data_IF_092353354168
#
_entry.id   IF_092353354168
#
_cell.length_a   1.000
_cell.length_b   1.000
_cell.length_c   1.000
_cell.angle_alpha   90.00
_cell.angle_beta   90.00
_cell.angle_gamma   90.00
#
_symmetry.space_group_name_H-M   'P 1'
#
loop_
_entity.id
_entity.type
_entity.pdbx_description
1 polymer ?
#
# COMPACT_ATOMS: atom_id res chain seq x y z
N UNK A 1 15.71 6.85 -20.94
CA UNK A 1 15.23 5.78 -20.18
C UNK A 1 16.05 5.98 -18.46
N UNK A 2 15.26 6.27 -17.87
CA UNK A 2 16.15 6.46 -16.32
C UNK A 2 16.76 4.83 -15.85
N UNK A 3 17.43 4.67 -15.50
CA UNK A 3 17.74 3.83 -14.78
C UNK A 3 17.26 3.38 -13.18
N UNK A 4 17.25 2.33 -12.73
CA UNK A 4 16.24 1.49 -11.78
C UNK A 4 17.00 2.29 -10.88
N UNK A 5 18.33 2.64 -10.41
CA UNK A 5 19.01 2.82 -9.44
C UNK A 5 18.49 5.15 -9.48
N UNK A 6 18.32 5.17 -10.28
CA UNK A 6 18.02 6.85 -10.99
C UNK A 6 16.38 6.85 -10.22
N UNK A 7 15.43 5.92 -10.54
CA UNK A 7 14.21 6.15 -10.16
C UNK A 7 14.58 5.90 -8.93
N UNK A 8 14.98 5.17 -8.05
CA UNK A 8 14.86 4.80 -6.89
C UNK A 8 15.37 6.16 -6.09
N UNK A 9 16.48 7.03 -6.49
CA UNK A 9 16.64 7.96 -6.06
C UNK A 9 15.51 9.39 -5.92
N UNK A 10 15.09 9.54 -7.21
CA UNK A 10 13.68 10.58 -7.60
C UNK A 10 12.97 9.81 -6.01
N UNK A 11 12.40 8.74 -6.08
CA UNK A 11 11.11 8.39 -4.76
C UNK A 11 11.96 8.57 -4.01
N UNK A 12 12.83 8.19 -3.30
CA UNK A 12 13.99 8.55 -2.34
C UNK A 12 13.44 10.16 -1.81
N UNK A 13 13.81 10.75 -2.98
CA UNK A 13 13.77 12.41 -2.70
C UNK A 13 12.66 13.04 -2.43
N UNK A 14 11.58 12.47 -2.85
CA UNK A 14 10.23 12.63 -3.05
C UNK A 14 9.72 12.63 -1.93
N UNK A 15 10.12 11.28 -1.15
CA UNK A 15 9.65 10.82 0.09
C UNK A 15 9.98 11.95 1.10
N UNK A 16 10.97 11.97 0.93
CA UNK A 16 12.20 13.37 2.20
C UNK A 16 11.56 14.88 1.49
N UNK A 17 10.71 14.87 1.14
CA UNK A 17 10.59 16.39 0.99
C UNK A 17 10.03 16.52 2.15
N UNK A 18 10.26 17.68 3.08
CA UNK A 18 10.01 18.42 4.22
C UNK A 18 8.21 18.35 3.84
N UNK A 19 7.95 17.86 5.02
CA UNK A 19 6.31 18.02 5.43
C UNK A 19 5.99 16.78 4.88
N UNK A 20 6.80 15.94 4.22
CA UNK A 20 6.10 14.36 3.16
C UNK A 20 6.02 13.42 4.73
N UNK A 21 6.15 13.55 5.36
CA UNK A 21 6.06 12.79 6.59
C UNK A 21 5.27 13.10 7.45
N UNK A 22 4.41 14.35 7.62
CA UNK A 22 3.43 14.94 8.16
C UNK A 22 2.18 14.35 8.41
N UNK A 23 1.36 14.14 8.89
CA UNK A 23 0.16 13.48 9.11
C UNK A 23 -0.79 14.23 8.66
N UNK A 24 -1.56 13.84 7.42
CA UNK A 24 -3.15 13.99 6.71
C UNK A 24 -4.07 13.75 7.09
N UNK A 25 -5.02 14.39 7.63
CA UNK A 25 -6.63 14.00 8.11
C UNK A 25 -7.56 13.88 6.89
N UNK A 26 -7.17 12.46 6.41
CA UNK A 26 -7.93 12.08 4.96
C UNK A 26 -9.60 11.66 5.45
N UNK A 27 -10.65 12.65 4.91
CA UNK A 27 -12.00 12.54 5.69
C UNK A 27 -12.83 11.89 4.36
N UNK A 28 -13.52 11.22 4.24
CA UNK A 28 -14.03 10.65 2.94
C UNK A 28 -15.15 9.18 3.33
N UNK A 29 -16.53 9.76 2.61
CA UNK A 29 -16.94 8.51 2.39
C UNK A 29 -17.08 7.41 1.28
N UNK A 30 -16.79 6.14 1.63
CA UNK A 30 -16.85 4.91 0.16
C UNK A 30 -17.88 3.91 0.68
N UNK A 31 -18.60 3.00 -0.15
CA UNK A 31 -18.96 1.99 -0.37
C UNK A 31 -17.97 0.69 0.65
N UNK A 32 -18.89 0.04 1.08
CA UNK A 32 -18.01 -0.92 1.70
C UNK A 32 -17.24 -1.79 0.74
N UNK A 33 -18.30 -2.09 0.08
CA UNK A 33 -17.50 -2.75 -1.62
C UNK A 33 -16.51 -2.10 -1.76
N UNK A 34 -16.03 -1.09 -1.98
CA UNK A 34 -14.91 -0.44 -2.19
C UNK A 34 -13.96 -0.27 -1.42
N UNK A 35 -14.00 -0.43 -0.07
CA UNK A 35 -13.21 -0.61 1.03
C UNK A 35 -12.14 -2.01 0.85
N UNK A 36 -13.24 -2.92 0.70
CA UNK A 36 -13.22 -4.50 0.46
C UNK A 36 -11.78 -4.13 -0.69
N UNK A 37 -12.75 -3.92 -1.97
CA UNK A 37 -11.62 -3.92 -3.20
C UNK A 37 -9.95 -3.24 -3.01
N UNK A 38 -10.35 -1.83 -2.57
CA UNK A 38 -8.90 -1.44 -1.62
C UNK A 38 -7.97 -2.06 -0.85
N UNK A 39 -8.59 -2.87 0.10
CA UNK A 39 -7.62 -3.59 0.73
C UNK A 39 -6.71 -4.78 0.04
N UNK A 40 -7.57 -5.12 -0.86
CA UNK A 40 -7.20 -6.52 -1.95
C UNK A 40 -5.74 -5.47 -3.08
N UNK A 41 -6.54 -4.34 -3.08
CA UNK A 41 -5.40 -3.88 -3.93
C UNK A 41 -4.14 -3.15 -3.00
N UNK A 42 -4.19 -2.92 -1.93
CA UNK A 42 -3.17 -2.83 -0.96
C UNK A 42 -2.42 -3.98 -0.79
N UNK A 43 -2.69 -5.47 -0.39
CA UNK A 43 -2.40 -6.33 0.14
C UNK A 43 -1.68 -7.17 -1.63
N UNK A 44 -2.16 -6.72 -2.44
CA UNK A 44 -1.61 -7.40 -3.54
C UNK A 44 -0.44 -6.24 -4.40
N UNK A 45 -0.65 -4.97 -3.98
CA UNK A 45 0.50 -4.40 -4.05
C UNK A 45 1.81 -4.91 -3.25
N UNK A 46 1.33 -5.04 -2.03
CA UNK A 46 2.19 -5.08 -0.70
C UNK A 46 3.30 -6.95 -1.13
N UNK A 47 2.12 -7.86 -1.57
CA UNK A 47 2.67 -8.96 -1.78
C UNK A 47 3.16 -9.40 -3.11
N UNK A 48 3.10 -8.63 -4.16
CA UNK A 48 3.73 -8.61 -5.51
C UNK A 48 5.91 -8.65 -5.32
N UNK A 49 6.04 -10.02 -5.22
CA UNK A 49 7.47 -9.92 -5.66
C UNK A 49 7.68 -11.08 -6.09
N UNK A 50 7.36 -10.73 -7.85
CA UNK A 50 7.34 -11.46 -8.35
C UNK A 50 8.32 -11.53 -9.25
N UNK A 51 9.58 -12.59 -9.44
CA UNK A 51 11.31 -12.01 -9.74
C UNK A 51 11.52 -12.14 -11.22
N UNK A 52 10.19 -12.69 -12.21
CA UNK A 52 9.97 -12.08 -13.42
C UNK A 52 9.29 -10.46 -13.75
N UNK A 53 8.50 -9.99 -12.93
CA UNK A 53 8.21 -8.99 -12.94
C UNK A 53 9.13 -7.40 -13.49
N UNK A 54 9.66 -7.42 -14.36
CA UNK A 54 10.48 -6.50 -14.99
C UNK A 54 9.72 -4.68 -14.68
N UNK A 55 8.54 -4.84 -14.27
CA UNK A 55 8.01 -3.50 -13.78
C UNK A 55 8.75 -3.34 -12.84
N UNK A 56 9.00 -1.48 -12.17
CA UNK A 56 9.31 -1.03 -11.45
C UNK A 56 8.53 -0.86 -10.69
N UNK A 57 8.70 -1.65 -9.42
CA UNK A 57 7.29 -1.20 -8.22
C UNK A 57 7.96 -0.69 -7.46
N UNK A 58 7.46 1.03 -7.28
CA UNK A 58 7.74 1.53 -6.53
C UNK A 58 7.55 1.34 -4.90
N UNK A 59 6.70 0.24 -4.65
CA UNK A 59 6.76 -0.43 -3.20
C UNK A 59 8.39 -1.16 -3.20
N UNK A 60 8.76 -1.45 -3.93
CA UNK A 60 10.13 -2.33 -3.65
C UNK A 60 11.26 -1.59 -3.29
N UNK A 61 11.15 -0.09 -3.42
CA UNK A 61 12.01 0.99 -3.30
C UNK A 61 11.81 1.39 -1.80
N UNK A 62 10.96 1.14 -1.29
CA UNK A 62 10.17 1.49 0.63
C UNK A 62 11.10 0.98 1.25
N UNK A 63 11.21 1.05 2.27
CA UNK A 63 11.69 0.69 3.53
C UNK A 63 10.78 -0.34 4.08
N UNK A 64 10.57 -1.74 4.78
CA UNK A 64 9.91 -2.54 4.74
C UNK A 64 8.90 -1.88 6.26
N UNK A 65 9.46 -0.99 6.93
CA UNK A 65 8.97 -0.10 8.19
C UNK A 65 7.38 -0.05 7.35
N UNK A 66 7.77 1.39 6.33
CA UNK A 66 7.07 1.83 5.69
C UNK A 66 5.66 1.05 5.10
N UNK A 67 6.08 -0.22 4.36
CA UNK A 67 5.03 -1.42 3.91
C UNK A 67 4.32 -1.60 5.22
N UNK A 68 5.11 -2.49 6.35
CA UNK A 68 4.15 -2.48 7.37
C UNK A 68 3.28 -1.27 7.75
N UNK A 69 3.03 -0.38 7.70
CA UNK A 69 2.21 0.70 8.03
C UNK A 69 0.92 0.52 7.05
N UNK A 70 1.93 0.06 5.98
CA UNK A 70 0.74 0.56 4.79
C UNK A 70 -0.54 -0.85 4.81
N UNK A 71 0.18 -2.10 5.50
CA UNK A 71 -0.70 -2.90 5.84
C UNK A 71 -1.46 -3.19 6.83
N UNK A 72 -0.87 -2.38 7.79
CA UNK A 72 -1.40 -2.33 8.71
C UNK A 72 -2.69 -1.36 8.98
N UNK A 73 -2.42 0.14 8.16
CA UNK A 73 -3.55 0.77 7.23
C UNK A 73 -5.01 0.03 6.74
N UNK A 74 -4.52 -0.78 5.66
CA UNK A 74 -4.92 -1.64 5.32
C UNK A 74 -6.51 -2.69 6.20
N UNK A 75 -5.67 -3.41 7.38
CA UNK A 75 -6.42 -4.07 8.26
C UNK A 75 -7.40 -2.85 8.86
N UNK A 76 -6.67 -1.68 9.17
CA UNK A 76 -7.54 -0.27 10.26
C UNK A 76 -8.80 -0.29 9.22
N UNK A 77 -8.93 -0.07 7.80
CA UNK A 77 -9.67 0.35 6.96
C UNK A 77 -11.02 -0.78 6.84
N UNK A 78 -11.02 -2.01 6.63
CA UNK A 78 -11.52 -3.30 7.18
C UNK A 78 -11.97 -3.65 8.21
N UNK A 79 -11.33 -3.48 9.28
CA UNK A 79 -11.87 -3.34 10.60
C UNK A 79 -13.11 -1.83 11.12
N UNK A 80 -12.65 -0.59 10.25
CA UNK A 80 -13.95 -0.04 10.56
C UNK A 80 -15.36 -0.07 9.69
N UNK A 81 -14.48 -0.46 8.25
CA UNK A 81 -15.82 -1.15 7.69
C UNK A 81 -17.12 -2.09 7.80
N UNK A 82 -16.41 -3.29 9.13
CA UNK A 82 -17.22 -4.09 9.33
C UNK A 82 -16.51 -5.46 8.64
N UNK A 83 -15.56 -5.90 8.09
CA UNK A 83 -15.65 -6.52 6.95
C UNK A 83 -14.26 -7.58 7.18
N UNK A 84 -13.74 -7.63 8.57
CA UNK A 84 -12.39 -8.14 8.62
C UNK A 84 -13.02 -9.95 8.83
N UNK A 85 -14.01 -9.86 9.23
CA UNK A 85 -14.19 -11.51 9.02
C UNK A 85 -14.67 -11.81 7.57
N UNK A 86 -15.46 -11.17 7.16
CA UNK A 86 -15.35 -11.37 5.52
C UNK A 86 -14.14 -11.65 4.49
N UNK A 87 -13.24 -10.62 5.34
CA UNK A 87 -11.86 -10.83 4.54
C UNK A 87 -11.02 -11.98 4.31
N UNK A 88 -11.20 -12.48 5.76
CA UNK A 88 -10.84 -13.77 6.50
C UNK A 88 -11.22 -14.62 6.07
N UNK A 89 -12.52 -14.66 5.67
CA UNK A 89 -13.19 -16.05 5.19
C UNK A 89 -13.01 -16.11 3.33
N UNK A 90 -12.78 -15.18 2.95
CA UNK A 90 -12.20 -14.70 1.21
C UNK A 90 -10.92 -15.52 0.67
N UNK A 91 -9.70 -15.06 2.42
CA UNK A 91 -8.43 -15.37 2.11
C UNK A 91 -8.27 -17.05 2.38
N UNK A 92 -8.98 -17.91 3.04
CA UNK A 92 -9.27 -19.34 3.28
C UNK A 92 -9.79 -20.05 1.80
N UNK A 93 -10.47 -19.02 0.70
CA UNK A 93 -10.61 -20.02 -0.69
C UNK A 93 -9.58 -20.83 -1.40
#
# INVERSE_FOLDING_TARGET
MLAKTDVARIYDTVLSIPGMSDNVKIAFNIPRKNVLLLSKVIERGLSLKDPDDKSNNVLDLVPKETLQELLLLSSEILSKAGLTELNQKLQSL
#
